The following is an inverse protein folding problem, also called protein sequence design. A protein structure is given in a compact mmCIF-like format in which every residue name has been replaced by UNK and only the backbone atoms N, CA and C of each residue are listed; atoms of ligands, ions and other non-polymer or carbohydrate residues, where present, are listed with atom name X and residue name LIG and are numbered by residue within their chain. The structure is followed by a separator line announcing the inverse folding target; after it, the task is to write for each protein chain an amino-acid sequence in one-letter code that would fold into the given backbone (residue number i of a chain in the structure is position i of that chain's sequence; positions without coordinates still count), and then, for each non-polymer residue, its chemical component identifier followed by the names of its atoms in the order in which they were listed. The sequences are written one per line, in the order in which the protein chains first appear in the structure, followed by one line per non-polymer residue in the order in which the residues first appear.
data_IF_076836100495
#
_entry.id   IF_076836100495
#
_cell.length_a   1.000
_cell.length_b   1.000
_cell.length_c   1.000
_cell.angle_alpha   90.00
_cell.angle_beta   90.00
_cell.angle_gamma   90.00
#
_symmetry.space_group_name_H-M   'P 1'
#
loop_
_entity.id
_entity.type
_entity.pdbx_description
1 polymer ?
#
# COMPACT_ATOMS: atom_id res chain seq x y z
N UNK A 1 -0.55 -8.53 8.50
CA UNK A 1 -0.79 -7.12 8.28
C UNK A 1 -2.09 -7.71 7.29
N UNK A 2 -3.44 -6.97 7.44
CA UNK A 2 -4.69 -7.06 6.18
C UNK A 2 -4.00 -5.56 5.63
N UNK A 3 -4.77 -5.24 4.33
CA UNK A 3 -5.19 -3.70 3.90
C UNK A 3 -7.30 -3.63 4.14
N UNK A 4 -7.84 -2.92 4.78
CA UNK A 4 -8.82 -2.38 5.11
C UNK A 4 -9.33 -1.18 4.39
N UNK A 5 -10.16 -1.25 3.78
CA UNK A 5 -11.00 -0.62 3.24
C UNK A 5 -12.80 -0.28 3.75
N UNK A 6 -13.14 0.73 4.02
CA UNK A 6 -14.51 0.89 4.07
C UNK A 6 -15.10 1.39 2.26
N UNK A 7 -16.62 0.89 2.21
CA UNK A 7 -16.84 0.82 1.06
C UNK A 7 -18.73 0.96 0.92
N UNK A 8 -19.42 1.78 0.27
CA UNK A 8 -20.77 1.70 0.33
C UNK A 8 -21.41 0.95 -0.20
N UNK A 9 -19.92 0.15 -1.47
CA UNK A 9 -21.48 -0.96 -1.87
C UNK A 9 -21.15 -2.32 -2.14
N UNK A 10 -20.38 -3.07 -1.09
CA UNK A 10 -19.78 -3.92 -0.90
C UNK A 10 -20.58 -5.19 -2.29
N UNK A 11 -21.77 -5.08 -2.96
CA UNK A 11 -22.33 -6.04 -3.54
C UNK A 11 -21.89 -6.20 -4.91
N UNK A 12 -21.44 -4.70 -5.39
CA UNK A 12 -20.91 -4.87 -6.68
C UNK A 12 -19.52 -5.18 -6.71
N UNK A 13 -18.79 -5.12 -5.68
CA UNK A 13 -17.45 -5.41 -5.61
C UNK A 13 -17.07 -7.20 -5.56
N UNK A 14 -18.41 -7.60 -4.77
CA UNK A 14 -18.38 -9.21 -5.18
C UNK A 14 -18.46 -9.52 -6.09
N UNK A 15 -19.36 -9.48 -6.71
CA UNK A 15 -19.84 -9.36 -8.00
C UNK A 15 -18.39 -9.68 -9.76
N UNK A 16 -17.87 -8.08 -8.91
CA UNK A 16 -16.93 -7.96 -9.52
C UNK A 16 -15.31 -8.77 -9.35
N UNK A 17 -14.95 -9.23 -8.13
CA UNK A 17 -14.37 -10.20 -7.55
C UNK A 17 -14.54 -11.76 -7.92
N UNK A 18 -15.55 -11.88 -8.25
CA UNK A 18 -15.86 -13.33 -8.49
C UNK A 18 -15.88 -13.80 -10.07
N UNK A 19 -16.03 -12.86 -10.97
CA UNK A 19 -15.82 -13.17 -12.68
C UNK A 19 -14.31 -12.77 -12.80
N UNK A 20 -13.58 -12.43 -11.74
CA UNK A 20 -12.08 -11.82 -11.67
C UNK A 20 -11.80 -13.99 -11.50
N UNK A 21 -12.09 -14.46 -11.16
CA UNK A 21 -12.20 -16.07 -10.07
C UNK A 21 -12.15 -15.70 -8.94
N UNK A 22 -11.60 -14.25 -8.00
CA UNK A 22 -11.55 -14.24 -6.67
C UNK A 22 -11.64 -15.06 -5.82
N UNK A 23 -11.39 -15.59 -4.52
CA UNK A 23 -12.35 -16.55 -4.03
C UNK A 23 -12.21 -16.02 -2.20
N UNK A 24 -13.19 -15.99 -1.81
CA UNK A 24 -13.73 -15.19 -0.43
C UNK A 24 -13.31 -15.75 0.34
N UNK A 25 -12.25 -15.11 1.26
CA UNK A 25 -11.76 -16.24 2.83
C UNK A 25 -12.45 -15.64 3.64
N UNK A 26 -13.32 -14.25 3.91
CA UNK A 26 -14.15 -13.80 4.56
C UNK A 26 -15.53 -13.37 4.29
N UNK A 27 -16.51 -14.34 4.14
CA UNK A 27 -17.77 -13.32 4.22
C UNK A 27 -18.75 -13.42 4.97
N UNK A 28 -19.00 -12.16 5.49
CA UNK A 28 -20.25 -11.81 6.40
C UNK A 28 -21.30 -11.23 6.42
N UNK A 29 -22.51 -11.52 6.62
CA UNK A 29 -23.86 -11.20 6.50
C UNK A 29 -24.06 -10.87 7.86
N UNK A 30 -24.95 -9.27 7.80
CA UNK A 30 -26.34 -8.78 8.31
C UNK A 30 -27.25 -9.69 7.68
N UNK A 31 -28.06 -9.14 8.32
CA UNK A 31 -29.88 -8.92 8.47
C UNK A 31 -30.26 -9.16 6.87
N UNK A 32 -29.79 -7.34 6.11
CA UNK A 32 -30.08 -7.02 5.01
C UNK A 32 -28.71 -6.68 3.87
N UNK A 33 -27.68 -6.89 4.23
CA UNK A 33 -26.60 -6.39 3.67
C UNK A 33 -25.56 -7.23 4.01
N UNK A 34 -24.41 -7.44 2.94
CA UNK A 34 -23.12 -8.17 2.97
C UNK A 34 -22.43 -6.40 3.91
N UNK A 35 -21.72 -7.14 5.09
CA UNK A 35 -21.16 -6.41 6.10
C UNK A 35 -19.48 -6.23 5.81
N UNK A 36 -18.84 -7.81 5.71
CA UNK A 36 -17.39 -7.87 5.71
C UNK A 36 -16.88 -8.50 4.51
N UNK A 37 -16.30 -8.56 3.61
CA UNK A 37 -15.86 -9.52 3.14
C UNK A 37 -13.76 -9.54 2.81
N UNK A 38 -13.36 -10.14 2.92
CA UNK A 38 -12.18 -10.87 3.26
C UNK A 38 -11.50 -11.49 1.99
N UNK A 39 -10.03 -11.49 1.12
CA UNK A 39 -10.14 -11.87 0.11
C UNK A 39 -8.33 -11.90 -0.23
N UNK A 40 -7.65 -12.94 -0.55
CA UNK A 40 -5.98 -12.35 -0.50
C UNK A 40 -5.65 -11.86 -2.18
N UNK A 41 -4.66 -10.55 -2.25
CA UNK A 41 -4.67 -10.00 -3.55
C UNK A 41 -3.58 -11.05 -4.48
N UNK A 42 -3.41 -11.11 -5.60
CA UNK A 42 -2.37 -12.07 -6.54
C UNK A 42 -1.27 -11.82 -5.90
N UNK A 43 -0.43 -11.63 -5.03
CA UNK A 43 0.71 -11.59 -3.99
C UNK A 43 0.43 -12.20 -2.92
N UNK A 44 -0.45 -12.73 -2.70
CA UNK A 44 -0.92 -13.05 -1.07
C UNK A 44 -1.28 -12.32 0.19
N UNK A 45 -1.26 -11.15 -0.53
CA UNK A 45 -1.78 -9.91 0.48
C UNK A 45 -3.47 -9.89 0.95
N UNK A 46 -3.93 -9.74 2.57
CA UNK A 46 -4.86 -9.89 2.87
C UNK A 46 -5.89 -8.31 2.47
N UNK A 47 -6.71 -8.30 1.89
CA UNK A 47 -7.52 -7.18 1.62
C UNK A 47 -8.97 -7.63 2.15
N UNK A 48 -9.32 -6.90 3.05
CA UNK A 48 -10.96 -6.58 3.96
C UNK A 48 -11.34 -5.53 3.04
N UNK A 49 -12.74 -5.71 2.93
CA UNK A 49 -13.86 -4.24 2.49
C UNK A 49 -14.26 -4.75 3.37
N UNK A 50 -15.37 -3.34 4.01
CA UNK A 50 -16.18 -3.44 4.82
C UNK A 50 -17.37 -2.30 4.51
N UNK A 51 -18.67 -2.52 4.88
CA UNK A 51 -19.76 -2.00 4.39
C UNK A 51 -19.94 -0.64 5.35
N UNK A 52 -19.78 0.61 4.86
CA UNK A 52 -20.47 1.85 5.45
C UNK A 52 -20.52 2.59 4.23
N UNK A 53 -21.44 3.28 4.60
CA UNK A 53 -22.18 4.89 3.92
C UNK A 53 -21.25 5.82 4.08
N UNK A 54 -20.37 6.29 5.12
CA UNK A 54 -19.89 7.69 4.91
C UNK A 54 -18.90 6.76 5.93
N UNK A 55 -17.54 7.77 5.58
CA UNK A 55 -16.32 7.31 6.54
C UNK A 55 -15.96 8.73 6.25
N UNK A 56 -16.24 9.90 7.27
CA UNK A 56 -15.29 11.04 7.24
C UNK A 56 -14.20 11.02 8.46
N UNK A 57 -13.00 11.25 7.79
CA UNK A 57 -12.26 11.59 8.32
C UNK A 57 -11.77 12.66 9.05
N UNK A 58 -11.12 12.39 10.30
CA UNK A 58 -10.55 13.90 11.15
C UNK A 58 -10.13 15.03 10.17
N UNK A 59 -10.46 16.10 10.46
CA UNK A 59 -9.54 16.80 9.35
C UNK A 59 -8.05 17.01 10.39
N UNK A 60 -6.85 16.60 9.07
CA UNK A 60 -5.78 16.47 9.55
C UNK A 60 -5.24 18.04 9.66
N UNK A 61 -4.68 18.68 10.47
CA UNK A 61 -4.16 20.23 10.16
C UNK A 61 -2.68 19.91 8.85
N UNK A 62 -2.92 20.26 7.81
CA UNK A 62 -2.01 20.29 7.06
C UNK A 62 -0.56 20.46 7.28
N UNK A 63 0.11 21.15 8.25
CA UNK A 63 0.98 21.72 9.34
C UNK A 63 2.29 20.68 9.26
N UNK A 64 1.53 19.30 10.22
CA UNK A 64 2.67 18.60 10.86
C UNK A 64 3.01 17.02 9.52
N UNK A 65 3.91 17.17 9.05
CA UNK A 65 4.44 16.10 8.73
C UNK A 65 5.22 15.37 9.40
N UNK A 66 5.10 13.93 9.79
CA UNK A 66 6.00 13.05 10.28
C UNK A 66 7.45 13.02 10.33
N UNK A 67 8.25 12.27 11.38
CA UNK A 67 9.56 12.22 10.75
C UNK A 67 9.80 11.20 9.73
N UNK A 68 8.75 10.11 9.26
CA UNK A 68 8.92 9.63 8.29
C UNK A 68 8.85 10.24 6.49
N UNK A 69 8.03 11.42 6.79
CA UNK A 69 8.21 12.67 5.57
C UNK A 69 6.35 12.22 5.44
N UNK A 70 5.93 12.30 3.97
CA UNK A 70 4.36 12.36 3.25
C UNK A 70 4.14 10.21 3.10
N UNK A 71 2.98 9.87 3.56
CA UNK A 71 3.03 8.79 2.99
C UNK A 71 2.27 8.65 1.69
N UNK A 72 3.03 8.21 0.54
CA UNK A 72 3.06 7.99 -0.70
C UNK A 72 1.91 7.19 -1.18
N UNK A 73 1.84 5.52 -0.41
CA UNK A 73 1.54 4.81 -1.16
C UNK A 73 1.45 3.27 -0.17
N UNK A 74 0.77 2.38 -0.73
CA UNK A 74 0.97 0.67 -0.25
C UNK A 74 1.66 0.12 -0.94
N UNK A 75 3.11 -0.36 -0.71
CA UNK A 75 3.76 -0.78 -1.29
C UNK A 75 3.55 -2.40 -2.07
N UNK A 76 2.86 -2.97 -2.26
CA UNK A 76 3.29 -4.74 -2.91
C UNK A 76 3.59 -4.88 -3.84
N UNK A 77 5.30 -5.90 -3.22
CA UNK A 77 5.78 -6.75 -4.08
C UNK A 77 5.22 -7.74 -4.92
N UNK A 78 4.64 -7.78 -6.20
CA UNK A 78 4.60 -8.80 -7.37
C UNK A 78 5.72 -9.25 -8.24
N UNK A 79 5.64 -10.74 -8.44
CA UNK A 79 6.21 -11.14 -9.58
C UNK A 79 5.46 -10.91 -10.95
N UNK A 80 4.21 -10.79 -10.84
CA UNK A 80 2.94 -10.14 -12.02
C UNK A 80 2.58 -9.10 -12.13
N UNK A 81 3.47 -8.16 -12.52
CA UNK A 81 2.76 -6.84 -12.79
C UNK A 81 1.21 -6.50 -13.49
N UNK A 82 1.64 -7.34 -14.39
CA UNK A 82 -0.12 -7.01 -15.04
C UNK A 82 -1.15 -7.78 -14.67
N UNK A 83 -0.97 -9.06 -13.97
CA UNK A 83 -2.24 -9.74 -13.29
C UNK A 83 -2.50 -9.20 -12.06
N UNK A 84 -1.62 -8.54 -11.39
CA UNK A 84 -1.56 -7.41 -10.22
C UNK A 84 -2.08 -6.33 -10.42
N UNK A 85 -2.00 -5.56 -11.73
CA UNK A 85 -2.81 -4.40 -12.56
C UNK A 85 -4.21 -4.22 -12.52
N UNK A 86 -4.63 -5.55 -12.77
CA UNK A 86 -5.70 -6.07 -13.84
C UNK A 86 -6.24 -6.31 -12.82
N UNK A 87 -6.22 -6.88 -11.43
CA UNK A 87 -7.23 -7.16 -10.33
C UNK A 87 -7.39 -5.83 -9.72
N UNK A 88 -6.46 -4.86 -9.77
CA UNK A 88 -6.32 -3.22 -9.01
C UNK A 88 -7.44 -2.67 -9.56
N UNK A 89 -7.45 -2.66 -10.74
CA UNK A 89 -8.43 -1.73 -11.78
C UNK A 89 -9.73 -2.49 -11.44
N UNK A 90 -10.08 -3.73 -11.50
CA UNK A 90 -11.24 -4.48 -11.35
C UNK A 90 -11.68 -3.83 -10.09
N UNK A 91 -11.18 -3.28 -9.14
CA UNK A 91 -11.64 -2.86 -7.73
C UNK A 91 -11.56 -1.67 -7.96
N UNK A 92 -11.70 -1.11 -8.65
CA UNK A 92 -11.54 0.40 -9.16
C UNK A 92 -10.33 1.54 -9.25
N UNK A 93 -9.68 1.13 -9.19
CA UNK A 93 -8.17 2.13 -9.09
C UNK A 93 -7.44 2.03 -10.53
N UNK A 94 -7.06 3.51 -10.45
CA UNK A 94 -7.05 3.82 -12.23
C UNK A 94 -5.02 3.15 -12.07
N UNK A 95 -4.77 2.87 -12.57
CA UNK A 95 -3.33 2.05 -12.77
C UNK A 95 -3.18 3.06 -13.87
N UNK A 96 -1.50 3.41 -13.60
CA UNK A 96 -0.57 4.41 -14.41
C UNK A 96 0.27 3.76 -15.21
N UNK A 97 0.82 4.51 -16.01
CA UNK A 97 2.10 3.79 -16.81
C UNK A 97 3.54 3.32 -15.99
N UNK A 98 4.12 2.61 -16.05
CA UNK A 98 4.77 2.01 -15.26
C UNK A 98 5.82 2.49 -15.45
N UNK A 99 6.45 2.73 -14.17
CA UNK A 99 8.13 3.71 -14.12
C UNK A 99 8.89 2.39 -13.82
N UNK A 100 10.26 2.89 -14.12
CA UNK A 100 11.22 1.99 -14.43
C UNK A 100 12.30 2.13 -12.86
N UNK A 101 12.54 3.38 -12.52
CA UNK A 101 13.47 3.51 -11.66
C UNK A 101 12.87 4.18 -10.29
N UNK A 102 13.40 3.75 -9.28
CA UNK A 102 14.51 3.06 -8.89
C UNK A 102 14.64 1.41 -9.34
N UNK A 103 13.06 1.26 -9.20
CA UNK A 103 12.85 -0.31 -9.73
C UNK A 103 11.51 -0.25 -10.78
N UNK A 104 11.23 -1.39 -11.65
CA UNK A 104 9.73 -1.33 -12.22
C UNK A 104 8.70 -1.10 -10.56
N UNK A 105 7.48 -0.17 -10.79
CA UNK A 105 6.27 -0.26 -10.16
C UNK A 105 5.68 0.39 -11.34
N UNK A 106 4.42 0.12 -10.54
CA UNK A 106 2.97 0.39 -11.42
C UNK A 106 2.00 1.29 -9.78
N UNK A 107 1.71 2.15 -10.19
CA UNK A 107 0.53 3.03 -9.38
C UNK A 107 -0.37 2.85 -9.79
N UNK A 108 -1.40 2.03 -8.62
CA UNK A 108 -2.46 2.32 -8.77
C UNK A 108 -3.52 3.07 -8.06
N UNK A 109 -3.80 3.86 -8.23
CA UNK A 109 -4.65 5.03 -7.35
C UNK A 109 -6.41 4.91 -6.98
N UNK A 110 -6.24 4.67 -5.89
CA UNK A 110 -7.49 4.98 -5.15
C UNK A 110 -7.98 6.16 -5.00
N UNK A 111 -9.45 6.61 -4.70
CA UNK A 111 -9.58 7.87 -3.96
C UNK A 111 -9.06 8.19 -2.75
N UNK A 112 -8.84 7.31 -1.95
CA UNK A 112 -8.22 7.54 -0.76
C UNK A 112 -6.69 6.78 -0.45
N UNK A 113 -5.79 6.12 -1.18
CA UNK A 113 -5.01 5.53 -0.75
C UNK A 113 -4.52 5.22 -2.42
N UNK A 114 -3.57 5.20 -2.95
CA UNK A 114 -2.32 4.90 -3.67
C UNK A 114 -1.45 3.25 -3.72
N UNK A 115 -2.00 2.48 -4.21
CA UNK A 115 -1.26 0.76 -4.18
C UNK A 115 -0.06 1.05 -5.44
N UNK A 116 0.84 0.87 -4.57
CA UNK A 116 2.36 0.58 -5.57
C UNK A 116 2.39 -0.92 -5.73
N UNK A 117 2.48 -1.17 -7.06
CA UNK A 117 2.72 -3.16 -7.85
C UNK A 117 4.18 -3.15 -7.78
N UNK A 118 5.31 -3.41 -6.86
CA UNK A 118 6.26 -3.22 -7.46
C UNK A 118 6.87 -4.84 -7.34
N UNK A 119 7.65 -4.92 -9.07
CA UNK A 119 8.49 -5.69 -9.43
C UNK A 119 9.58 -5.89 -8.69
N UNK A 120 9.88 -6.33 -7.50
CA UNK A 120 10.93 -6.36 -6.73
C UNK A 120 11.13 -7.24 -5.54
N UNK A 121 12.38 -7.75 -5.15
CA UNK A 121 12.74 -9.19 -4.19
C UNK A 121 12.22 -8.12 -3.04
N UNK A 122 11.13 -8.11 -2.22
CA UNK A 122 10.85 -7.52 -0.56
C UNK A 122 9.76 -8.45 -0.30
N UNK A 123 10.20 -9.24 0.96
CA UNK A 123 9.80 -10.46 1.54
C UNK A 123 8.52 -10.08 1.55
N UNK A 124 8.16 -8.49 2.46
CA UNK A 124 6.50 -8.33 2.80
C UNK A 124 5.96 -7.09 2.11
N UNK A 125 5.05 -6.82 1.88
CA UNK A 125 4.56 -4.82 1.79
C UNK A 125 5.03 -4.08 2.86
N UNK A 126 4.92 -3.03 2.22
CA UNK A 126 5.51 -1.55 2.88
C UNK A 126 4.49 -0.50 2.89
N UNK A 127 4.92 0.46 3.68
CA UNK A 127 4.51 1.98 3.50
C UNK A 127 5.46 2.37 3.36
N UNK A 128 5.15 3.32 2.54
CA UNK A 128 5.92 4.12 1.58
C UNK A 128 5.72 5.52 1.76
N UNK A 129 6.74 6.38 2.20
CA UNK A 129 6.72 7.91 2.68
C UNK A 129 7.69 8.43 1.62
N UNK A 130 7.53 9.60 1.52
CA UNK A 130 8.16 10.29 0.28
C UNK A 130 8.75 11.59 0.68
N UNK A 131 9.97 12.57 0.91
CA UNK A 131 10.33 13.75 1.15
C UNK A 131 11.73 14.22 0.71
N UNK A 132 11.51 14.85 0.34
CA UNK A 132 12.43 15.76 -0.77
C UNK A 132 14.18 15.78 0.57
N UNK A 133 13.68 15.82 1.49
CA UNK A 133 14.83 16.03 2.65
C UNK A 133 15.10 14.75 3.45
N UNK A 134 14.32 13.57 2.72
CA UNK A 134 14.54 12.17 3.64
C UNK A 134 16.21 11.76 3.65
N UNK A 135 16.93 12.04 3.81
CA UNK A 135 18.22 11.89 4.01
C UNK A 135 18.23 12.36 5.60
N UNK A 136 18.28 13.46 5.07
CA UNK A 136 18.27 13.87 7.00
C UNK A 136 17.15 13.41 7.81
N UNK A 137 16.01 13.01 7.78
CA UNK A 137 15.28 12.20 8.00
C UNK A 137 15.29 10.79 8.94
N UNK A 138 16.49 10.33 7.43
CA UNK A 138 17.11 8.61 8.17
C UNK A 138 18.27 9.05 9.04
N UNK A 139 19.03 10.28 9.17
CA UNK A 139 19.31 10.26 9.74
C UNK A 139 18.91 11.03 11.21
N UNK A 140 17.69 11.42 11.57
CA UNK A 140 17.62 11.71 12.86
C UNK A 140 16.80 10.28 13.52
N UNK A 141 16.20 9.66 12.85
CA UNK A 141 15.32 8.72 12.70
C UNK A 141 16.56 7.35 13.42
N UNK A 142 17.77 7.64 12.99
CA UNK A 142 19.10 6.89 13.62
C UNK A 142 19.73 7.11 14.61
N UNK A 143 19.86 8.30 14.76
CA UNK A 143 19.77 8.94 15.87
C UNK A 143 19.29 8.39 17.25
N UNK A 144 17.81 8.40 17.05
CA UNK A 144 16.97 7.93 18.02
C UNK A 144 16.74 6.28 18.12
N UNK A 145 17.98 5.34 17.65
CA UNK A 145 17.77 4.37 17.63
C UNK A 145 16.61 3.42 17.03
N UNK A 146 16.36 3.90 16.22
CA UNK A 146 15.52 2.94 15.12
C UNK A 146 15.81 1.77 14.87
N UNK A 147 15.53 0.71 14.38
CA UNK A 147 15.91 -0.26 13.69
C UNK A 147 15.57 -0.23 11.99
N UNK A 148 16.71 -0.48 11.04
CA UNK A 148 16.91 -0.38 9.68
C UNK A 148 17.25 -1.52 9.08
N UNK A 149 16.55 -2.05 7.93
CA UNK A 149 16.28 -3.16 7.62
C UNK A 149 17.94 -3.27 6.65
N UNK A 150 18.91 -3.75 6.83
CA UNK A 150 20.27 -3.68 6.12
C UNK A 150 20.08 -3.58 4.40
N UNK A 151 19.52 -4.87 4.32
CA UNK A 151 19.49 -4.86 2.58
C UNK A 151 18.37 -4.10 1.92
N UNK A 152 18.04 -3.26 1.03
CA UNK A 152 17.25 -2.01 0.36
C UNK A 152 17.06 -2.97 -0.86
N UNK A 153 15.75 -2.40 -1.79
CA UNK A 153 15.55 -3.22 -3.03
C UNK A 153 16.43 -2.69 -4.12
N UNK A 154 17.18 -3.51 -4.87
CA UNK A 154 18.14 -3.52 -5.82
C UNK A 154 17.62 -2.41 -6.26
N UNK A 155 18.25 -1.46 -7.12
CA UNK A 155 18.63 0.04 -7.90
C UNK A 155 18.56 1.18 -6.46
N UNK A 156 17.93 0.95 -5.16
CA UNK A 156 17.76 2.05 -4.37
C UNK A 156 19.41 2.16 -3.92
N UNK A 157 19.58 3.93 -3.90
CA UNK A 157 20.81 4.81 -3.35
C UNK A 157 20.37 4.25 -2.08
N UNK A 158 21.18 4.05 -1.27
CA UNK A 158 21.36 3.53 0.32
C UNK A 158 21.28 4.99 1.05
N UNK A 159 21.93 5.77 0.49
CA UNK A 159 22.63 7.23 0.93
C UNK A 159 20.97 8.47 1.12
N UNK A 160 20.07 8.43 0.27
CA UNK A 160 18.95 8.64 0.03
C UNK A 160 17.60 7.57 0.52
N UNK A 161 17.94 6.70 0.81
CA UNK A 161 16.79 5.88 0.73
C UNK A 161 16.96 4.79 1.80
N UNK A 162 15.79 4.17 2.81
CA UNK A 162 16.15 3.72 3.74
C UNK A 162 14.80 2.22 4.01
N UNK A 163 14.64 1.50 4.58
CA UNK A 163 13.88 -0.14 4.78
C UNK A 163 13.96 0.56 6.20
N UNK A 164 12.92 0.97 6.96
CA UNK A 164 12.99 0.89 8.70
C UNK A 164 12.30 -0.34 8.92
N UNK A 165 12.02 -0.89 10.19
CA UNK A 165 11.13 -1.90 10.59
C UNK A 165 10.79 -1.51 11.94
N UNK A 166 9.60 -1.41 11.89
CA UNK A 166 8.45 -0.69 13.16
C UNK A 166 8.53 -1.91 14.24
N UNK A 167 8.11 -1.95 15.52
CA UNK A 167 8.27 -2.97 16.70
C UNK A 167 7.63 -4.25 16.18
N UNK A 168 6.37 -3.95 15.41
CA UNK A 168 5.73 -5.30 15.22
C UNK A 168 5.80 -5.60 14.04
N UNK A 169 7.08 -5.33 13.25
CA UNK A 169 7.46 -5.88 12.00
C UNK A 169 6.90 -5.46 11.06
N UNK A 170 6.18 -4.49 10.91
CA UNK A 170 5.52 -3.56 9.53
C UNK A 170 6.79 -2.97 9.09
N UNK A 171 7.05 -2.82 7.74
CA UNK A 171 7.94 -2.29 6.99
C UNK A 171 8.05 -0.80 6.13
N UNK A 172 8.56 0.08 6.38
CA UNK A 172 8.50 1.88 6.41
C UNK A 172 9.73 1.83 4.87
N UNK A 173 9.45 1.88 4.07
CA UNK A 173 10.08 2.14 3.08
C UNK A 173 10.02 4.03 3.19
N UNK A 174 11.32 4.38 3.23
CA UNK A 174 11.94 5.73 2.85
C UNK A 174 12.55 6.56 1.88
N UNK A 175 11.55 7.30 0.56
CA UNK A 175 12.32 7.36 -0.38
C UNK A 175 12.41 8.97 -0.90
N UNK A 176 13.37 9.14 -1.24
CA UNK A 176 13.58 10.92 -1.65
C UNK A 176 12.39 11.05 -3.20
N UNK A 177 11.55 11.75 -2.58
CA UNK A 177 10.64 12.15 -3.52
C UNK A 177 11.72 13.03 -4.53
N UNK A 178 11.03 13.00 -6.04
CA UNK A 178 12.16 13.78 -7.28
C UNK A 178 10.86 14.34 -7.63
N UNK A 179 11.15 15.89 -7.28
CA UNK A 179 10.02 16.51 -8.16
C UNK A 179 10.00 16.50 -9.69
#
# INVERSE_FOLDING_TARGET
PSLTWVRPDLASHVSALRTLGVELTVERLGEDALLEIGFPDPSGQMITLLEARTFSPPAIAPTHTTLLGYFEEFGLPTADLERATAFWDALGFVAFDPVRMPFTKVVAAGRDLNVGLYDVDLRNPVLTFSDPTMPERIAALREQGHRFVERLPRGMNPRENALLEAPEGTWLLLTTSRD
#
